data_IF_878137798513
#
_entry.id   IF_878137798513
#
_cell.length_a   1.000
_cell.length_b   1.000
_cell.length_c   1.000
_cell.angle_alpha   90.00
_cell.angle_beta   90.00
_cell.angle_gamma   90.00
#
_symmetry.space_group_name_H-M   'P 1'
#
loop_
_entity.id
_entity.type
_entity.pdbx_description
1 polymer ?
#
# COMPACT_ATOMS: atom_id res chain seq x y z
N UNK A 1 -10.21 -0.48 3.77
CA UNK A 1 -10.68 -1.94 3.25
C UNK A 1 -10.73 -1.46 2.00
N UNK A 2 -10.24 -2.55 0.77
CA UNK A 2 -9.83 -2.54 -0.21
C UNK A 2 -11.30 -2.59 -1.23
N UNK A 3 -11.37 -2.09 -2.67
CA UNK A 3 -12.42 -2.37 -3.49
C UNK A 3 -12.55 -3.67 -3.49
N UNK A 4 -11.56 -4.53 -3.85
CA UNK A 4 -11.89 -6.10 -3.92
C UNK A 4 -12.47 -6.69 -2.34
N UNK A 5 -11.83 -6.30 -1.16
CA UNK A 5 -12.35 -6.63 -0.32
C UNK A 5 -14.11 -6.53 -0.15
N UNK A 6 -14.53 -5.55 -0.35
CA UNK A 6 -15.87 -4.59 -1.00
C UNK A 6 -16.97 -5.74 -1.45
N UNK A 7 -16.23 -6.27 -2.71
CA UNK A 7 -16.92 -7.48 -3.69
C UNK A 7 -16.93 -8.47 -2.86
N UNK A 8 -15.90 -9.24 -2.11
CA UNK A 8 -15.54 -10.21 -1.45
C UNK A 8 -16.68 -10.50 -0.19
N UNK A 9 -16.68 -9.11 0.25
CA UNK A 9 -17.78 -8.89 1.61
C UNK A 9 -18.90 -9.18 0.82
N UNK A 10 -19.56 -8.35 -0.09
CA UNK A 10 -21.05 -8.27 -0.80
C UNK A 10 -21.37 -9.81 -1.50
N UNK A 11 -20.36 -10.77 -1.69
CA UNK A 11 -20.88 -11.66 -2.56
C UNK A 11 -20.86 -12.69 -1.11
N UNK A 12 -20.13 -12.74 -0.35
CA UNK A 12 -20.35 -13.36 0.82
C UNK A 12 -21.58 -13.64 1.53
N UNK A 13 -22.04 -12.21 1.62
CA UNK A 13 -23.15 -11.26 2.92
C UNK A 13 -24.41 -12.31 1.72
N UNK A 14 -24.32 -11.82 0.61
CA UNK A 14 -25.50 -12.38 -0.59
C UNK A 14 -25.49 -13.90 -0.45
N UNK A 15 -24.52 -14.72 -0.49
CA UNK A 15 -24.56 -16.21 -0.12
C UNK A 15 -24.65 -16.91 0.85
N UNK A 16 -24.29 -15.97 2.14
CA UNK A 16 -25.01 -16.40 3.56
C UNK A 16 -26.35 -16.13 3.58
N UNK A 17 -27.10 -15.62 2.97
CA UNK A 17 -28.37 -14.59 3.27
C UNK A 17 -29.47 -15.87 2.08
N UNK A 18 -29.10 -15.78 0.72
CA UNK A 18 -30.07 -16.31 0.29
C UNK A 18 -29.75 -18.19 -0.45
N UNK A 19 -28.39 -18.49 0.32
CA UNK A 19 -27.27 -19.53 -0.49
C UNK A 19 -27.33 -19.77 -1.81
N UNK A 20 -27.12 -19.03 -2.43
CA UNK A 20 -26.46 -18.30 -4.03
C UNK A 20 -26.09 -17.43 -4.23
N UNK A 21 -24.95 -17.29 -5.32
CA UNK A 21 -24.10 -16.31 -5.52
C UNK A 21 -25.04 -15.11 -6.24
N UNK A 22 -24.40 -14.25 -6.19
CA UNK A 22 -24.97 -12.50 -6.70
C UNK A 22 -24.72 -12.92 -8.48
N UNK A 23 -25.53 -12.70 -9.34
CA UNK A 23 -25.62 -12.32 -10.38
C UNK A 23 -25.09 -10.59 -10.63
N UNK A 24 -25.16 -9.82 -10.34
CA UNK A 24 -24.45 -8.44 -10.61
C UNK A 24 -24.14 -7.74 -9.04
N UNK A 25 -23.03 -6.91 -9.34
CA UNK A 25 -22.63 -6.18 -8.42
C UNK A 25 -22.45 -4.90 -8.92
N UNK A 26 -22.73 -3.54 -7.77
CA UNK A 26 -23.00 -2.27 -8.41
C UNK A 26 -22.00 -1.46 -7.31
N UNK A 27 -21.02 -1.07 -8.23
CA UNK A 27 -19.66 -0.59 -7.60
C UNK A 27 -20.01 1.23 -7.87
N UNK A 28 -19.59 2.24 -7.00
CA UNK A 28 -19.37 3.85 -7.33
C UNK A 28 -18.10 3.89 -8.31
N UNK A 29 -18.20 5.07 -8.86
CA UNK A 29 -16.71 4.92 -9.58
C UNK A 29 -15.33 5.00 -9.38
N UNK A 30 -15.41 5.36 -7.87
CA UNK A 30 -13.55 5.47 -7.18
C UNK A 30 -14.03 3.96 -7.07
N UNK A 31 -14.47 3.17 -6.12
CA UNK A 31 -14.56 1.54 -6.35
C UNK A 31 -14.24 0.91 -7.29
N UNK A 32 -14.89 1.15 -8.67
CA UNK A 32 -14.63 0.56 -9.52
C UNK A 32 -13.41 0.85 -10.05
N UNK A 33 -12.58 1.70 -10.40
CA UNK A 33 -11.84 2.30 -10.65
C UNK A 33 -10.16 1.68 -9.73
N UNK A 34 -10.86 1.55 -8.36
CA UNK A 34 -9.57 1.08 -7.29
C UNK A 34 -9.53 -0.24 -7.45
N UNK A 35 -10.62 -1.25 -8.06
CA UNK A 35 -10.86 -2.65 -8.06
C UNK A 35 -9.98 -2.83 -9.25
N UNK A 36 -10.34 -2.01 -10.45
CA UNK A 36 -9.64 -1.88 -11.86
C UNK A 36 -7.69 -1.84 -11.25
N UNK A 37 -7.51 -1.59 -10.50
CA UNK A 37 -5.80 -1.29 -10.06
C UNK A 37 -5.39 -1.98 -8.73
N UNK A 38 -6.31 -2.95 -8.02
CA UNK A 38 -6.05 -3.75 -7.17
C UNK A 38 -5.73 -5.02 -7.55
N UNK A 39 -6.34 -5.35 -8.71
CA UNK A 39 -6.53 -6.63 -9.30
C UNK A 39 -5.40 -6.52 -10.52
N UNK A 40 -5.49 -8.19 -11.40
CA UNK A 40 -4.77 -8.26 -12.36
C UNK A 40 -5.67 -8.56 -13.39
N UNK A 41 -5.71 -7.85 -14.39
CA UNK A 41 -6.59 -8.38 -15.86
C UNK A 41 -7.31 -9.97 -15.78
N UNK A 42 -6.21 -10.77 -15.17
CA UNK A 42 -6.72 -12.32 -15.20
C UNK A 42 -8.14 -12.20 -14.31
N UNK A 43 -7.55 -11.92 -13.40
CA UNK A 43 -8.22 -11.42 -11.79
C UNK A 43 -10.39 -10.61 -11.82
N UNK A 44 -9.74 -9.56 -13.04
CA UNK A 44 -10.90 -8.40 -13.38
C UNK A 44 -12.01 -9.50 -14.15
N UNK A 45 -11.09 -10.78 -15.30
CA UNK A 45 -11.63 -11.56 -16.10
C UNK A 45 -12.46 -12.27 -15.48
N UNK A 46 -11.36 -13.32 -13.84
CA UNK A 46 -12.10 -13.92 -13.59
C UNK A 46 -13.75 -13.63 -12.85
N UNK A 47 -13.59 -12.35 -12.01
CA UNK A 47 -14.65 -11.30 -11.48
C UNK A 47 -15.82 -11.42 -12.26
N UNK A 48 -15.69 -10.80 -13.82
CA UNK A 48 -16.76 -10.16 -14.79
C UNK A 48 -17.50 -11.74 -15.18
N UNK A 49 -16.18 -12.83 -15.22
CA UNK A 49 -16.92 -14.08 -15.28
C UNK A 49 -18.41 -15.05 -14.37
N UNK A 50 -17.78 -14.53 -13.46
CA UNK A 50 -18.96 -14.65 -12.35
C UNK A 50 -20.37 -14.15 -12.16
N UNK A 51 -20.02 -13.02 -12.29
CA UNK A 51 -20.71 -11.26 -11.66
C UNK A 51 -20.93 -10.21 -12.74
N UNK A 52 -21.76 -9.63 -12.82
CA UNK A 52 -22.06 -8.56 -14.07
C UNK A 52 -21.46 -7.46 -12.72
N UNK A 53 -20.10 -6.88 -12.92
CA UNK A 53 -19.71 -5.68 -12.77
C UNK A 53 -20.59 -4.25 -13.12
N UNK A 54 -21.70 -3.18 -12.02
CA UNK A 54 -21.73 -2.10 -12.62
C UNK A 54 -21.52 -0.85 -12.23
N UNK A 55 -22.06 0.18 -12.44
CA UNK A 55 -21.35 1.67 -12.26
C UNK A 55 -22.81 2.28 -11.51
N UNK A 56 -22.84 2.46 -10.39
CA UNK A 56 -24.25 3.37 -9.48
C UNK A 56 -23.32 4.82 -9.68
N UNK A 57 -24.63 5.41 -9.27
CA UNK A 57 -24.31 6.94 -9.35
C UNK A 57 -24.10 7.69 -7.74
N UNK A 58 -24.63 6.23 -7.42
CA UNK A 58 -24.76 6.91 -5.71
C UNK A 58 -23.54 5.80 -4.69
N UNK A 59 -22.70 7.10 -3.93
CA UNK A 59 -21.51 6.33 -3.28
C UNK A 59 -21.77 5.23 -2.43
N UNK A 60 -20.96 4.30 -2.35
CA UNK A 60 -20.85 2.88 -1.93
C UNK A 60 -20.87 1.61 -2.84
N UNK A 61 -21.15 0.37 -2.17
CA UNK A 61 -21.23 -0.77 -3.17
C UNK A 61 -22.24 -1.68 -2.64
N UNK A 62 -23.22 -2.37 -3.93
CA UNK A 62 -24.11 -3.21 -3.26
C UNK A 62 -24.42 -4.36 -4.22
N UNK A 63 -24.87 -5.36 -4.01
CA UNK A 63 -24.99 -6.55 -4.86
C UNK A 63 -26.22 -6.56 -5.08
N UNK A 64 -27.11 -6.80 -6.16
CA UNK A 64 -28.25 -7.29 -6.52
C UNK A 64 -28.21 -9.01 -7.43
N UNK A 65 -29.39 -8.84 -6.89
CA UNK A 65 -30.40 -10.32 -6.97
C UNK A 65 -31.85 -10.66 -6.88
N UNK A 66 -32.19 -11.19 -6.08
CA UNK A 66 -33.29 -11.67 -5.15
C UNK A 66 -33.25 -10.07 -4.43
N UNK A 67 -32.31 -9.60 -3.63
CA UNK A 67 -32.67 -8.65 -2.91
C UNK A 67 -31.22 -7.97 -2.80
N UNK A 68 -30.98 -6.41 -2.80
CA UNK A 68 -29.66 -5.60 -2.67
C UNK A 68 -29.19 -5.29 -1.40
N UNK A 69 -28.24 -5.76 -1.19
CA UNK A 69 -27.60 -5.78 0.03
C UNK A 69 -26.60 -4.74 -0.25
N UNK A 70 -26.38 -3.32 0.84
CA UNK A 70 -25.35 -2.76 0.87
C UNK A 70 -23.99 -3.20 1.70
N UNK A 71 -23.37 -2.68 1.56
CA UNK A 71 -21.52 -2.75 2.35
C UNK A 71 -22.05 -2.95 3.81
N UNK A 72 -22.69 -2.04 4.05
CA UNK A 72 -23.24 -2.25 5.92
C UNK A 72 -23.77 -2.82 6.32
N UNK A 73 -24.87 -3.96 5.49
CA UNK A 73 -25.74 -5.22 5.34
C UNK A 73 -24.68 -6.26 5.54
N UNK A 74 -23.38 -6.33 5.17
CA UNK A 74 -22.46 -7.26 4.74
C UNK A 74 -20.96 -7.36 6.14
N UNK A 75 -21.24 -6.42 7.15
CA UNK A 75 -20.69 -6.10 8.18
C UNK A 75 -20.54 -7.04 9.18
N UNK A 76 -19.76 -7.58 9.85
CA UNK A 76 -19.24 -8.94 10.86
C UNK A 76 -19.71 -10.50 10.18
N UNK A 77 -19.95 -10.66 8.94
CA UNK A 77 -19.54 -11.84 8.65
C UNK A 77 -18.54 -12.75 8.91
N UNK A 78 -18.56 -14.59 9.19
CA UNK A 78 -17.57 -15.22 9.40
C UNK A 78 -16.69 -15.62 8.33
N UNK A 79 -15.12 -15.44 8.63
CA UNK A 79 -14.05 -15.38 7.94
C UNK A 79 -14.28 -16.71 6.73
N UNK A 80 -14.99 -17.90 7.17
CA UNK A 80 -15.29 -18.80 6.49
C UNK A 80 -16.38 -18.42 5.00
N UNK A 81 -17.32 -17.73 5.45
CA UNK A 81 -18.09 -17.19 4.11
C UNK A 81 -17.76 -16.20 3.19
N UNK A 82 -16.21 -15.47 3.58
CA UNK A 82 -15.47 -14.77 2.76
C UNK A 82 -14.55 -15.80 2.25
N UNK A 83 -13.86 -16.66 2.81
CA UNK A 83 -13.35 -17.74 1.89
C UNK A 83 -13.64 -18.62 1.07
N UNK A 84 -15.26 -18.70 1.27
CA UNK A 84 -15.76 -19.15 0.20
C UNK A 84 -16.78 -18.27 -0.93
N UNK A 85 -16.23 -16.86 -0.58
CA UNK A 85 -16.62 -16.34 -2.09
C UNK A 85 -15.32 -16.13 -2.69
N UNK A 86 -13.97 -16.04 -1.94
CA UNK A 86 -12.72 -16.00 -2.40
C UNK A 86 -12.43 -17.46 -3.55
N UNK A 87 -12.84 -18.56 -3.00
CA UNK A 87 -13.10 -19.53 -3.84
C UNK A 87 -13.96 -19.61 -4.81
N UNK A 88 -15.00 -19.00 -4.89
CA UNK A 88 -15.64 -18.64 -5.64
C UNK A 88 -15.62 -17.79 -7.02
N UNK A 89 -14.98 -16.50 -7.12
CA UNK A 89 -14.49 -15.52 -7.75
C UNK A 89 -13.80 -16.10 -8.19
N UNK A 90 -12.45 -17.21 -7.69
CA UNK A 90 -11.44 -17.74 -8.15
C UNK A 90 -10.09 -16.70 -8.08
N UNK A 91 -10.76 -15.50 -7.14
CA UNK A 91 -9.37 -14.53 -7.22
C UNK A 91 -9.44 -14.13 -5.48
N UNK A 92 -8.25 -14.44 -4.88
CA UNK A 92 -7.41 -14.02 -3.64
C UNK A 92 -7.04 -12.65 -3.43
N UNK A 93 -7.39 -11.57 -2.46
CA UNK A 93 -7.20 -10.36 -2.23
C UNK A 93 -5.70 -10.71 -2.12
N UNK A 94 -5.04 -10.33 -3.58
CA UNK A 94 -3.42 -9.59 -3.15
C UNK A 94 -3.65 -9.10 -1.66
N UNK A 95 -2.67 -9.80 -0.67
CA UNK A 95 -2.13 -9.00 0.60
C UNK A 95 -1.57 -7.39 0.22
N UNK A 96 -2.29 -6.75 0.07
CA UNK A 96 -2.07 -5.11 -0.84
C UNK A 96 -1.57 -5.74 -2.17
N UNK A 97 -1.84 -5.77 -3.53
CA UNK A 97 -1.58 -5.51 -4.90
C UNK A 97 -1.91 -4.06 -4.84
N UNK A 98 -0.70 -3.15 -4.86
CA UNK A 98 -0.82 -2.09 -5.83
C UNK A 98 0.57 -3.03 -6.66
N UNK A 99 0.91 -1.85 -7.81
CA UNK A 99 2.65 -2.51 -8.52
C UNK A 99 3.07 -1.85 -7.39
N UNK A 100 3.97 -2.79 -6.06
CA UNK A 100 4.76 -2.58 -4.86
C UNK A 100 5.26 -1.14 -5.34
N UNK A 101 4.91 -0.33 -4.65
CA UNK A 101 5.54 1.19 -4.43
C UNK A 101 6.75 0.99 -3.81
N UNK A 102 7.49 1.68 -3.89
CA UNK A 102 8.82 2.18 -3.15
C UNK A 102 8.12 2.45 -1.62
N UNK A 103 7.26 2.95 -1.57
CA UNK A 103 6.49 3.87 -0.55
C UNK A 103 6.13 2.53 0.91
N UNK A 104 6.10 1.34 0.07
CA UNK A 104 5.65 0.37 0.91
C UNK A 104 7.09 -0.25 1.96
N UNK A 105 8.26 0.09 1.38
CA UNK A 105 9.68 -0.47 1.87
C UNK A 105 9.53 0.67 3.38
N UNK A 106 8.81 1.56 4.08
CA UNK A 106 8.88 2.50 4.64
C UNK A 106 7.91 2.06 5.83
N UNK A 107 7.35 0.74 5.84
CA UNK A 107 6.81 0.25 6.75
C UNK A 107 7.27 -0.91 6.92
N UNK A 108 7.17 -1.65 8.51
CA UNK A 108 6.86 -0.80 9.10
C UNK A 108 8.33 0.27 9.78
N UNK A 109 7.74 1.75 10.33
CA UNK A 109 8.43 2.61 10.63
C UNK A 109 9.27 2.27 11.60
N UNK A 110 11.05 2.53 11.75
CA UNK A 110 12.15 1.65 12.55
C UNK A 110 11.63 2.88 14.14
N UNK A 111 12.79 2.05 15.06
CA UNK A 111 11.92 2.82 16.51
C UNK A 111 12.75 3.56 16.92
N UNK A 112 14.35 2.95 16.38
CA UNK A 112 15.74 3.56 16.41
C UNK A 112 15.96 4.35 15.75
N UNK A 113 16.59 5.69 16.36
CA UNK A 113 16.91 6.35 15.50
C UNK A 113 18.23 7.23 15.94
N UNK A 114 19.33 7.49 15.11
CA UNK A 114 20.37 8.44 15.41
C UNK A 114 20.00 9.81 16.34
N UNK A 115 19.49 10.27 15.55
CA UNK A 115 19.36 11.79 16.03
C UNK A 115 17.55 12.22 15.58
N UNK A 116 17.42 13.27 16.12
CA UNK A 116 15.92 13.62 16.42
C UNK A 116 15.45 14.39 14.77
N UNK A 117 16.36 14.50 13.91
CA UNK A 117 16.05 15.01 12.50
C UNK A 117 15.96 13.56 12.12
N UNK A 118 16.34 12.61 12.11
CA UNK A 118 16.22 11.06 11.25
C UNK A 118 14.70 10.52 11.20
N UNK A 119 13.87 10.64 11.83
CA UNK A 119 12.47 10.35 11.81
C UNK A 119 11.67 11.54 10.54
N UNK A 120 12.51 12.45 10.98
CA UNK A 120 11.88 13.95 9.46
C UNK A 120 12.74 13.50 7.77
N UNK A 121 13.67 12.87 8.30
CA UNK A 121 14.39 12.35 7.21
C UNK A 121 13.24 11.11 6.54
N UNK A 122 13.55 10.79 7.18
CA UNK A 122 12.19 9.00 6.80
C UNK A 122 11.07 9.80 6.06
N UNK A 123 10.49 10.47 6.98
CA UNK A 123 9.30 10.70 6.56
C UNK A 123 9.07 11.58 5.54
N UNK A 124 10.43 12.36 5.22
CA UNK A 124 10.31 12.84 3.76
C UNK A 124 10.93 12.28 2.64
N UNK A 125 11.39 10.99 2.64
CA UNK A 125 11.81 9.75 1.77
C UNK A 125 10.71 9.26 0.96
N UNK A 126 9.57 8.74 2.60
CA UNK A 126 8.56 8.18 1.94
C UNK A 126 7.72 9.19 1.25
N UNK A 127 7.53 10.21 1.92
CA UNK A 127 6.99 11.39 0.49
C UNK A 127 7.48 10.98 -0.57
N UNK A 128 9.00 11.70 -0.34
CA UNK A 128 9.49 11.81 -1.82
C UNK A 128 9.27 10.32 -3.18
N UNK A 129 9.12 9.09 -2.34
CA UNK A 129 8.73 8.10 -3.29
C UNK A 129 7.72 7.72 -2.93
N UNK A 130 6.68 8.72 -2.40
CA UNK A 130 5.25 8.19 -2.70
C UNK A 130 4.74 8.24 -4.03
N UNK A 131 4.30 6.68 -4.62
CA UNK A 131 3.87 6.77 -5.87
C UNK A 131 4.59 6.19 -6.92
N UNK A 132 6.32 6.17 -6.59
CA UNK A 132 7.10 5.67 -7.88
C UNK A 132 7.54 4.59 -7.87
N UNK A 133 7.89 3.84 -8.72
CA UNK A 133 8.24 2.45 -9.17
C UNK A 133 9.29 1.80 -8.24
N UNK A 134 9.25 0.42 -7.79
CA UNK A 134 10.69 0.11 -7.50
C UNK A 134 11.26 -0.17 -8.13
N UNK A 135 13.01 0.24 -7.68
CA UNK A 135 14.24 -0.22 -8.86
C UNK A 135 14.44 -1.43 -9.51
N UNK A 136 15.14 -1.89 -10.00
CA UNK A 136 15.20 -2.68 -10.99
C UNK A 136 15.95 -4.11 -10.08
N UNK A 137 16.93 -3.04 -9.26
CA UNK A 137 18.07 -3.77 -8.29
C UNK A 137 18.80 -3.28 -7.22
N UNK A 138 19.37 -3.82 -6.54
CA UNK A 138 19.78 -3.42 -5.12
C UNK A 138 20.78 -2.04 -5.39
N UNK A 139 21.57 -2.08 -6.66
CA UNK A 139 22.16 -1.11 -6.59
C UNK A 139 21.68 0.30 -7.06
N UNK A 140 20.54 -0.17 -8.01
CA UNK A 140 19.82 1.02 -8.28
C UNK A 140 18.88 1.54 -7.13
N UNK A 141 18.47 0.46 -5.93
CA UNK A 141 17.73 1.11 -5.09
C UNK A 141 18.23 2.21 -4.06
N UNK A 142 19.85 1.33 -3.79
CA UNK A 142 20.62 2.41 -3.23
C UNK A 142 21.10 3.52 -3.63
N UNK A 143 21.32 3.58 -5.07
CA UNK A 143 21.74 5.09 -5.81
C UNK A 143 20.37 5.87 -5.37
N UNK A 144 19.30 5.55 -5.68
CA UNK A 144 17.87 6.60 -5.79
C UNK A 144 18.17 6.85 -4.71
N UNK A 145 17.69 6.30 -3.42
CA UNK A 145 18.13 6.27 -1.77
C UNK A 145 18.94 7.15 -1.28
N UNK A 146 20.44 6.82 -1.84
CA UNK A 146 21.74 8.61 -1.78
C UNK A 146 21.26 9.51 -2.84
N UNK A 147 20.60 9.62 -3.71
CA UNK A 147 20.54 10.64 -4.29
C UNK A 147 19.06 11.80 -3.64
N UNK A 148 18.12 11.00 -3.42
CA UNK A 148 16.80 11.73 -2.43
C UNK A 148 17.23 12.07 -1.21
N UNK A 149 18.11 11.40 -0.58
CA UNK A 149 18.68 11.83 0.95
C UNK A 149 19.23 12.94 0.46
N UNK A 150 20.36 13.23 -0.58
CA UNK A 150 21.26 14.73 -0.80
C UNK A 150 20.31 15.58 -1.29
N UNK A 151 19.37 15.15 -2.12
CA UNK A 151 18.08 16.65 -2.42
C UNK A 151 17.72 16.93 -1.15
N UNK A 152 17.26 15.82 -0.30
CA UNK A 152 16.56 16.48 0.78
C UNK A 152 17.21 17.16 2.39
N UNK A 153 18.24 16.41 2.39
CA UNK A 153 19.39 17.26 3.25
C UNK A 153 20.65 18.72 2.79
N UNK A 154 20.42 18.65 1.34
CA UNK A 154 21.42 19.60 0.63
C UNK A 154 23.35 19.25 0.81
N UNK A 155 23.22 17.98 1.08
CA UNK A 155 24.18 17.28 0.76
C UNK A 155 24.69 16.04 0.16
N UNK A 156 25.80 15.34 -0.33
CA UNK A 156 25.93 14.18 -0.42
C UNK A 156 26.42 13.64 1.26
N UNK A 157 25.38 12.57 1.70
CA UNK A 157 25.68 11.51 2.71
C UNK A 157 27.15 11.00 2.89
N UNK A 158 27.96 10.28 1.84
CA UNK A 158 29.22 9.99 1.81
C UNK A 158 30.13 10.92 2.27
N UNK A 159 30.08 12.56 1.79
CA UNK A 159 30.92 12.95 1.97
C UNK A 159 30.92 14.52 3.21
N UNK A 160 29.39 14.15 3.77
CA UNK A 160 29.05 14.80 4.66
C UNK A 160 29.81 14.66 6.11
N UNK A 161 29.69 15.50 7.31
CA UNK A 161 30.08 15.52 8.89
C UNK A 161 28.71 14.80 9.06
N UNK A 162 29.38 14.06 10.23
CA UNK A 162 28.40 13.08 11.18
C UNK A 162 26.95 13.47 11.63
N UNK A 163 27.45 14.78 12.00
CA UNK A 163 25.94 15.38 12.40
C UNK A 163 25.14 16.38 11.14
N UNK A 164 24.13 16.30 10.57
CA UNK A 164 24.12 17.13 9.25
C UNK A 164 22.84 18.18 9.88
N UNK A 165 22.78 19.02 9.97
CA UNK A 165 22.00 20.00 10.21
C UNK A 165 20.66 20.52 9.23
N UNK A 166 19.90 20.64 9.73
CA UNK A 166 18.61 20.31 8.37
C UNK A 166 17.94 21.11 8.81
N UNK A 167 17.69 22.41 8.37
CA UNK A 167 16.73 23.57 9.32
C UNK A 167 15.31 23.01 9.59
N UNK A 168 14.91 22.38 8.24
CA UNK A 168 13.47 22.23 7.70
C UNK A 168 12.94 21.06 8.78
N UNK A 169 14.06 20.46 9.31
CA UNK A 169 13.63 19.16 10.31
C UNK A 169 13.47 20.07 11.57
N UNK A 170 14.14 21.00 12.08
CA UNK A 170 14.09 21.42 13.34
C UNK A 170 12.56 21.82 13.92
N UNK A 171 11.87 21.64 15.16
CA UNK A 171 10.71 21.74 15.53
C UNK A 171 11.13 22.78 16.84
N UNK A 172 11.99 22.89 17.28
CA UNK A 172 12.33 23.45 18.64
C UNK A 172 12.65 22.27 19.98
N UNK A 173 12.93 21.06 19.55
CA UNK A 173 12.73 20.49 20.88
C UNK A 173 14.53 19.79 21.37
N UNK A 174 15.18 20.97 20.74
CA UNK A 174 16.35 21.14 22.24
C UNK A 174 17.84 20.82 20.89
N UNK A 175 18.68 20.31 21.84
CA UNK A 175 20.21 20.44 21.50
C UNK A 175 20.64 19.48 19.63
N UNK A 176 19.80 18.58 19.67
CA UNK A 176 19.93 17.29 18.19
C UNK A 176 18.58 18.40 17.78
N UNK A 177 17.80 19.20 17.59
CA UNK A 177 17.02 19.36 16.89
C UNK A 177 17.13 19.80 15.41
N UNK A 178 16.75 18.75 14.28
CA UNK A 178 16.99 19.12 13.09
C UNK A 178 18.21 18.40 12.34
N UNK A 179 18.78 17.96 13.57
CA UNK A 179 19.84 17.11 12.77
C UNK A 179 19.94 15.25 12.66
N UNK A 180 20.42 15.15 10.83
CA UNK A 180 20.82 14.03 11.03
C UNK A 180 21.62 13.28 11.17
N UNK A 181 21.88 11.91 11.53
CA UNK A 181 23.17 11.44 11.59
C UNK A 181 23.96 10.62 10.32
N UNK A 182 24.69 10.80 10.01
CA UNK A 182 25.30 10.22 8.87
C UNK A 182 25.18 8.53 8.61
N UNK A 183 25.67 8.70 9.97
CA UNK A 183 26.17 6.87 10.06
C UNK A 183 25.43 6.24 10.05
N UNK A 184 24.39 6.83 10.50
CA UNK A 184 22.93 5.62 11.26
C UNK A 184 22.33 5.60 9.53
N UNK A 185 22.10 6.49 8.50
CA UNK A 185 22.13 6.04 7.19
C UNK A 185 22.68 5.42 6.56
N UNK A 186 23.93 5.44 6.30
CA UNK A 186 25.13 4.92 5.36
C UNK A 186 25.11 3.18 6.06
N UNK A 187 24.98 2.74 7.49
CA UNK A 187 24.84 1.77 7.96
C UNK A 187 23.72 1.08 8.62
N UNK A 188 22.38 1.65 8.45
CA UNK A 188 21.28 1.21 9.16
C UNK A 188 19.85 1.74 7.92
N UNK A 189 19.80 2.87 8.07
CA UNK A 189 18.83 3.34 7.03
C UNK A 189 18.52 3.01 5.30
N UNK A 190 19.81 3.60 4.75
CA UNK A 190 19.78 3.06 3.15
C UNK A 190 19.84 1.53 3.65
N UNK A 191 20.72 0.60 3.78
CA UNK A 191 20.92 -0.88 3.83
C UNK A 191 19.41 -1.71 4.04
N UNK A 192 18.12 -0.54 5.01
CA UNK A 192 17.81 -1.46 5.43
C UNK A 192 16.27 -1.19 4.32
N UNK A 193 16.25 -0.32 3.80
CA UNK A 193 15.65 0.27 2.65
C UNK A 193 15.72 -0.42 1.29
N UNK A 194 17.00 -0.96 0.97
CA UNK A 194 17.42 -1.89 -0.02
C UNK A 194 17.00 -3.36 0.06
N UNK A 195 17.10 -3.97 1.54
CA UNK A 195 16.36 -5.25 1.62
C UNK A 195 14.86 -4.99 1.80
N UNK A 196 14.55 -3.89 2.14
CA UNK A 196 12.64 -4.27 2.13
C UNK A 196 12.61 -3.81 1.04
N UNK A 197 13.11 -3.16 0.11
CA UNK A 197 12.58 -3.02 -1.64
C UNK A 197 13.08 -4.15 -2.36
N UNK A 198 14.03 -4.86 -1.66
CA UNK A 198 14.46 -6.41 -2.67
C UNK A 198 13.34 -7.38 -2.59
N UNK A 199 12.72 -7.77 -1.01
CA UNK A 199 11.32 -8.16 -0.52
C UNK A 199 10.41 -8.03 -0.83
N UNK A 200 9.70 -6.76 -1.17
CA UNK A 200 8.99 -6.26 -2.44
C UNK A 200 9.29 -6.57 -3.79
N UNK A 201 9.79 -6.79 -3.85
CA UNK A 201 10.42 -7.06 -5.60
C UNK A 201 10.55 -8.65 -5.72
N UNK A 202 10.89 -9.18 -4.85
CA UNK A 202 10.67 -11.02 -4.91
C UNK A 202 9.55 -11.03 -4.43
N UNK A 203 8.63 -10.63 -4.08
CA UNK A 203 6.86 -10.96 -3.52
C UNK A 203 6.08 -10.93 -4.61
N UNK A 204 6.64 -10.36 -5.47
CA UNK A 204 5.65 -10.52 -7.38
C UNK A 204 6.34 -10.90 -8.44
N UNK A 205 7.32 -11.32 -8.14
CA UNK A 205 7.95 -12.15 -9.22
C UNK A 205 7.56 -13.27 -9.14
#
# INVERSE_FOLDING_TARGET
MSSLDNVLQLAAAHYARHQAWPTELRLDAPRLHALAHEVTAADFARICVHVRVRVRQTPGASVGGRAVLQLADADGLPVRAREQAELWLGVRPARHAGTPSFEEAFFPRIEQWGLRGDPHLWAALRRHFAGKAIPANDDETAAVVHYAIGDLIGCDLRTADEHIGVPAFSIGSGMSDGYVHRDFWLETGVPLLVRRVATLRDSWT
#
